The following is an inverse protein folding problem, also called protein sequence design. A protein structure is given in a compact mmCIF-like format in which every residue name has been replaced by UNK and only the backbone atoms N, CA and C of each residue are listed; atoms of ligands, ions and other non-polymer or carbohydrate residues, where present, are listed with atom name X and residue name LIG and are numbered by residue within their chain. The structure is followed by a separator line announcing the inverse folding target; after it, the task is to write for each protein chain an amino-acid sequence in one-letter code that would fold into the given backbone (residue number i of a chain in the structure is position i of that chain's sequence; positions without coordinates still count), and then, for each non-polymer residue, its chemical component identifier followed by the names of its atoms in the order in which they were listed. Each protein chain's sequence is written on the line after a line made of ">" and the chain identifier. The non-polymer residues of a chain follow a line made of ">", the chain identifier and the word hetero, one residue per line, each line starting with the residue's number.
data_IF_497419577933
#
_entry.id   IF_497419577933
#
_cell.length_a   1.000
_cell.length_b   1.000
_cell.length_c   1.000
_cell.angle_alpha   90.00
_cell.angle_beta   90.00
_cell.angle_gamma   90.00
#
_symmetry.space_group_name_H-M   'P 1'
#
loop_
_entity.id
_entity.type
_entity.pdbx_description
1 polymer ?
#
# COMPACT_ATOMS: atom_id res chain seq x y z
N UNK A 1 13.56 5.26 2.63
CA UNK A 1 12.91 5.19 3.92
C UNK A 1 13.74 5.24 5.13
N UNK A 2 13.35 6.38 5.93
CA UNK A 2 14.00 6.54 7.26
C UNK A 2 13.85 5.14 7.82
N UNK A 3 15.41 4.70 8.53
CA UNK A 3 15.57 3.52 9.30
C UNK A 3 14.23 3.60 10.67
N UNK A 4 13.97 4.75 11.15
CA UNK A 4 13.42 4.91 12.69
C UNK A 4 11.97 4.36 12.07
N UNK A 5 11.52 5.19 10.87
CA UNK A 5 10.02 4.62 10.74
C UNK A 5 10.02 3.02 10.24
N UNK A 6 11.17 2.67 9.39
CA UNK A 6 11.25 1.14 9.07
C UNK A 6 11.43 0.08 10.56
N UNK A 7 12.09 0.55 11.11
CA UNK A 7 11.78 0.42 12.78
C UNK A 7 10.57 -0.16 13.28
N UNK A 8 9.74 1.01 13.12
CA UNK A 8 8.19 1.51 13.29
C UNK A 8 7.12 0.56 12.66
N UNK A 9 7.68 0.51 12.03
CA UNK A 9 6.86 -0.44 11.13
C UNK A 9 7.00 -2.09 11.56
N UNK A 10 8.15 -2.51 11.25
CA UNK A 10 8.16 -3.77 12.23
C UNK A 10 7.82 -4.14 13.76
N UNK A 11 8.04 -3.08 14.60
CA UNK A 11 7.34 -2.86 15.86
C UNK A 11 6.08 -3.27 15.92
N UNK A 12 5.61 -3.71 16.63
CA UNK A 12 3.96 -4.59 16.60
C UNK A 12 3.42 -2.90 17.61
N UNK A 13 4.03 -2.38 18.58
CA UNK A 13 3.50 -1.10 19.48
C UNK A 13 3.75 0.10 18.50
N UNK A 14 4.81 0.14 17.95
CA UNK A 14 5.11 1.56 16.65
C UNK A 14 4.32 1.19 16.02
N UNK A 15 3.91 0.33 15.60
CA UNK A 15 2.56 -0.13 14.33
C UNK A 15 1.56 0.23 14.51
N UNK A 16 1.05 -0.44 15.69
CA UNK A 16 -0.38 0.16 16.15
C UNK A 16 -0.49 1.67 16.33
N UNK A 17 0.53 2.34 17.41
CA UNK A 17 0.59 3.92 17.35
C UNK A 17 0.34 4.63 15.94
N UNK A 18 1.41 3.98 14.99
CA UNK A 18 0.84 4.58 13.44
C UNK A 18 -0.66 4.46 13.22
N UNK A 19 -1.66 3.29 13.75
CA UNK A 19 -2.35 3.28 13.25
C UNK A 19 -3.53 4.38 14.05
N UNK A 20 -3.60 4.23 15.14
CA UNK A 20 -4.41 5.15 15.96
C UNK A 20 -4.15 6.51 15.87
N UNK A 21 -2.71 6.76 15.33
CA UNK A 21 -2.61 7.88 15.28
C UNK A 21 -3.47 8.92 14.14
N UNK A 22 -3.84 7.89 13.13
CA UNK A 22 -4.32 8.30 12.17
C UNK A 22 -6.33 8.00 12.57
N UNK A 23 -6.38 8.27 13.77
CA UNK A 23 -8.25 8.09 13.33
C UNK A 23 -8.00 9.55 13.98
N UNK A 24 -9.41 10.46 13.19
CA UNK A 24 -10.07 11.75 13.07
C UNK A 24 -10.88 12.11 14.58
N UNK A 25 -9.80 13.56 14.62
CA UNK A 25 -10.61 14.02 15.32
C UNK A 25 -12.12 13.77 16.18
N UNK A 26 -12.78 13.27 17.14
CA UNK A 26 -13.65 13.21 17.75
C UNK A 26 -14.48 12.24 16.22
N UNK A 27 -14.26 11.52 16.43
CA UNK A 27 -14.52 10.17 15.13
C UNK A 27 -16.04 9.28 15.83
N UNK A 28 -16.71 9.19 14.83
CA UNK A 28 -17.86 7.87 15.86
C UNK A 28 -17.22 6.99 15.85
N UNK A 29 -17.73 5.98 16.30
CA UNK A 29 -17.17 4.03 16.38
C UNK A 29 -16.51 3.88 15.32
N UNK A 30 -17.95 4.09 13.88
CA UNK A 30 -17.50 3.59 13.14
C UNK A 30 -16.59 4.03 11.91
N UNK A 31 -16.37 5.62 12.18
CA UNK A 31 -15.61 5.84 11.44
C UNK A 31 -14.05 5.55 11.99
N UNK A 32 -13.73 5.49 13.63
CA UNK A 32 -13.01 5.23 13.92
C UNK A 32 -12.01 3.77 13.63
N UNK A 33 -12.91 2.93 13.93
CA UNK A 33 -13.07 1.20 12.89
C UNK A 33 -12.78 1.43 11.84
N UNK A 34 -13.10 2.00 10.54
CA UNK A 34 -13.09 2.02 9.84
C UNK A 34 -11.53 2.47 9.22
N UNK A 35 -10.95 3.73 9.86
CA UNK A 35 -9.56 3.98 9.96
C UNK A 35 -8.52 3.16 10.37
N UNK A 36 -9.40 2.10 11.91
CA UNK A 36 -8.01 1.66 12.17
C UNK A 36 -7.86 0.21 10.77
N UNK A 37 -8.93 -0.62 10.37
CA UNK A 37 -8.85 -1.36 9.38
C UNK A 37 -7.96 -0.62 8.41
N UNK A 38 -8.28 0.17 7.63
CA UNK A 38 -7.83 0.74 6.35
C UNK A 38 -6.16 0.99 6.55
N UNK A 39 -5.81 1.46 7.67
CA UNK A 39 -4.25 1.83 8.04
C UNK A 39 -3.75 1.03 8.39
N UNK A 40 -3.99 -0.01 9.35
CA UNK A 40 -3.55 -1.44 10.02
C UNK A 40 -3.31 -2.23 8.69
N UNK A 41 -3.90 -2.27 7.09
CA UNK A 41 -3.66 -2.92 5.90
C UNK A 41 -2.70 -1.72 5.03
N UNK A 42 -2.73 -0.45 5.11
CA UNK A 42 -1.66 0.04 4.57
C UNK A 42 -0.22 -0.42 5.30
N UNK A 43 -0.05 0.19 6.79
CA UNK A 43 0.63 -0.40 7.27
C UNK A 43 1.27 -1.85 6.60
N UNK A 44 0.78 -3.01 6.84
CA UNK A 44 1.18 -4.42 6.54
C UNK A 44 1.50 -4.18 4.69
N UNK A 45 0.57 -3.62 4.21
CA UNK A 45 1.47 -2.95 2.63
C UNK A 45 2.63 -2.41 3.04
N UNK A 46 3.04 -1.28 3.42
CA UNK A 46 4.39 -0.91 3.74
C UNK A 46 5.28 -1.89 4.56
N UNK A 47 4.94 -2.60 5.31
CA UNK A 47 5.57 -3.89 5.39
C UNK A 47 6.38 -4.71 4.81
N UNK A 48 5.63 -5.06 3.33
CA UNK A 48 5.69 -5.73 2.64
C UNK A 48 6.70 -4.76 1.54
N UNK A 49 6.52 -3.79 1.29
CA UNK A 49 7.56 -2.46 0.24
C UNK A 49 8.39 -2.89 0.71
N UNK A 50 8.56 -2.64 2.41
CA UNK A 50 10.47 -2.33 3.23
C UNK A 50 10.85 -3.48 3.48
N UNK A 51 10.19 -4.66 2.93
CA UNK A 51 10.93 -5.91 3.33
C UNK A 51 11.94 -5.76 2.36
N UNK A 52 12.96 -6.48 3.06
CA UNK A 52 14.62 -6.78 2.16
C UNK A 52 14.48 -8.35 1.93
N UNK A 53 14.12 -8.95 0.96
CA UNK A 53 14.40 -10.39 0.54
C UNK A 53 16.36 -10.74 0.54
N UNK A 54 16.32 -11.89 1.12
CA UNK A 54 17.94 -12.49 1.14
C UNK A 54 18.15 -13.23 0.17
N UNK A 55 16.58 -13.52 -1.30
CA UNK A 55 17.65 -13.49 -2.28
C UNK A 55 16.45 -12.94 -3.41
N UNK A 56 16.42 -13.31 -4.26
CA UNK A 56 15.83 -13.06 -5.69
C UNK A 56 14.19 -14.22 -5.72
N UNK A 57 14.67 -15.40 -5.18
CA UNK A 57 12.96 -16.03 -5.27
C UNK A 57 12.09 -15.72 -4.37
N UNK A 58 12.56 -14.86 -3.22
CA UNK A 58 11.93 -14.32 -2.02
C UNK A 58 11.37 -12.79 -2.58
N UNK A 59 12.75 -11.76 -3.32
CA UNK A 59 11.94 -10.96 -3.99
C UNK A 59 10.45 -11.39 -5.15
N UNK A 60 10.60 -12.03 -5.59
CA UNK A 60 9.34 -12.42 -6.54
C UNK A 60 8.26 -12.65 -5.55
N UNK A 61 8.21 -13.61 -4.79
CA UNK A 61 6.61 -13.74 -3.46
C UNK A 61 6.87 -12.63 -2.81
N UNK A 62 7.84 -11.71 -2.34
CA UNK A 62 7.73 -10.37 -2.00
C UNK A 62 6.46 -9.55 -2.79
N UNK A 63 6.79 -9.41 -4.22
CA UNK A 63 6.39 -8.94 -4.85
C UNK A 63 4.85 -9.13 -5.47
N UNK A 64 4.83 -10.42 -5.45
CA UNK A 64 3.19 -10.77 -5.33
C UNK A 64 1.95 -10.80 -4.37
N UNK A 65 2.89 -11.14 -3.13
CA UNK A 65 1.73 -10.93 -1.84
C UNK A 65 1.67 -9.22 -1.93
N UNK A 66 2.42 -8.24 -2.16
CA UNK A 66 2.03 -6.87 -2.17
C UNK A 66 0.95 -6.93 -3.16
N UNK A 67 1.04 -7.20 -4.29
CA UNK A 67 0.02 -6.82 -5.07
C UNK A 67 -1.08 -7.26 -4.77
N UNK A 68 -1.20 -8.98 -4.60
CA UNK A 68 -2.36 -9.87 -3.42
C UNK A 68 -3.16 -8.54 -2.53
N UNK A 69 -2.17 -8.04 -1.70
CA UNK A 69 -2.33 -7.43 -0.58
C UNK A 69 -3.02 -5.91 -1.08
N UNK A 70 -3.05 -5.22 -2.49
CA UNK A 70 -3.05 -4.25 -2.59
C UNK A 70 -4.50 -4.21 -3.26
N UNK A 71 -4.47 -5.73 -4.34
CA UNK A 71 -6.27 -5.96 -4.92
C UNK A 71 -7.16 -6.01 -3.30
N UNK A 72 -6.79 -6.66 -2.35
CA UNK A 72 -7.62 -6.84 -1.43
C UNK A 72 -8.21 -6.03 -0.70
N UNK A 73 -7.57 -4.74 -0.55
CA UNK A 73 -7.47 -3.73 0.09
C UNK A 73 -8.61 -2.98 -1.15
N UNK A 74 -8.70 -2.82 -1.72
CA UNK A 74 -9.00 -2.10 -3.01
C UNK A 74 -10.54 -2.62 -3.60
N UNK A 75 -10.28 -3.94 -3.41
CA UNK A 75 -11.82 -4.70 -3.10
C UNK A 75 -12.92 -4.50 -2.03
N UNK A 76 -12.18 -4.12 -0.82
CA UNK A 76 -13.06 -3.27 0.19
C UNK A 76 -13.76 -2.16 0.59
N UNK A 77 -12.60 -1.19 -0.25
CA UNK A 77 -12.55 -0.42 -0.69
C UNK A 77 -14.03 0.34 -0.32
N UNK A 78 -14.86 0.64 -1.84
CA UNK A 78 -16.13 0.93 -2.02
C UNK A 78 -17.03 0.90 -0.59
N UNK A 79 -17.13 -0.51 -0.35
CA UNK A 79 -18.05 -1.00 0.66
C UNK A 79 -17.53 0.03 1.95
N UNK A 80 -16.46 0.14 2.64
CA UNK A 80 -16.01 1.24 3.39
C UNK A 80 -16.00 2.66 3.30
N UNK A 81 -16.27 3.17 1.75
CA UNK A 81 -16.69 4.38 1.57
C UNK A 81 -18.03 4.53 1.85
N UNK A 82 -19.13 3.36 1.96
CA UNK A 82 -20.74 3.76 1.32
C UNK A 82 -20.82 3.71 3.04
N UNK A 83 -20.17 3.06 4.08
CA UNK A 83 -19.88 2.84 5.30
C UNK A 83 -19.80 4.31 6.26
N UNK A 84 -18.62 5.24 6.00
CA UNK A 84 -18.12 6.62 5.78
C UNK A 84 -19.49 7.76 5.48
N UNK A 85 -19.97 7.48 3.96
CA UNK A 85 -20.70 8.63 3.28
C UNK A 85 -19.93 8.66 2.43
N UNK A 86 -18.42 8.06 2.05
CA UNK A 86 -17.49 9.22 1.41
C UNK A 86 -17.95 8.37 -0.26
N UNK A 87 -17.65 9.53 -1.04
CA UNK A 87 -17.99 9.57 -2.81
C UNK A 87 -17.00 8.55 -3.31
N UNK A 88 -17.46 7.30 -3.52
CA UNK A 88 -16.77 6.14 -4.44
C UNK A 88 -16.31 6.46 -5.97
N UNK A 89 -15.35 6.30 -6.56
CA UNK A 89 -14.94 6.73 -8.17
C UNK A 89 -13.45 6.67 -8.56
N UNK A 90 -12.88 6.63 -9.57
CA UNK A 90 -12.32 6.39 -10.17
C UNK A 90 -10.84 7.23 -9.72
N UNK A 91 -9.98 7.16 -9.50
CA UNK A 91 -8.68 7.85 -9.39
C UNK A 91 -7.77 7.76 -10.31
N UNK A 92 -7.25 8.94 -10.83
CA UNK A 92 -6.40 9.08 -11.79
C UNK A 92 -5.20 8.52 -11.48
N UNK A 93 -3.88 7.39 -12.21
CA UNK A 93 -2.90 6.72 -11.88
C UNK A 93 -1.95 7.78 -11.53
N UNK A 94 -1.06 7.89 -10.30
CA UNK A 94 -0.51 8.58 -9.69
C UNK A 94 1.01 8.57 -10.35
N UNK A 95 1.39 7.39 -10.93
CA UNK A 95 2.82 6.87 -11.29
C UNK A 95 2.71 6.95 -12.71
N UNK A 96 4.05 7.16 -13.42
CA UNK A 96 4.46 7.44 -14.38
C UNK A 96 5.12 5.88 -15.23
N UNK A 97 3.96 4.98 -16.10
CA UNK A 97 4.49 4.00 -16.43
C UNK A 97 5.75 3.41 -17.15
N UNK A 98 6.32 4.41 -17.68
CA UNK A 98 7.98 4.27 -18.18
C UNK A 98 8.88 3.88 -16.82
N UNK A 99 8.67 4.16 -15.62
CA UNK A 99 9.55 4.23 -14.79
C UNK A 99 9.42 2.77 -14.78
N UNK A 100 11.13 1.93 -14.22
CA UNK A 100 10.85 0.91 -13.54
C UNK A 100 10.22 0.35 -12.53
N UNK A 101 9.42 -0.83 -12.14
CA UNK A 101 8.45 -1.16 -11.58
C UNK A 101 9.32 -0.96 -10.12
N UNK A 102 9.89 -1.32 -9.87
CA UNK A 102 11.07 -0.94 -8.53
C UNK A 102 10.77 0.12 -8.27
N UNK A 103 11.12 0.93 -8.59
CA UNK A 103 11.52 2.77 -8.46
C UNK A 103 10.21 3.15 -8.53
N UNK A 104 8.79 2.59 -9.20
CA UNK A 104 7.43 2.74 -9.35
C UNK A 104 6.98 2.58 -7.34
N UNK A 105 7.16 1.29 -6.84
CA UNK A 105 7.13 0.93 -5.78
C UNK A 105 7.44 1.78 -4.72
N UNK A 106 8.95 2.19 -4.95
CA UNK A 106 9.22 2.87 -4.21
C UNK A 106 8.96 4.50 -4.04
N UNK A 107 8.41 5.04 -4.74
CA UNK A 107 7.59 6.04 -5.04
C UNK A 107 6.44 6.41 -4.44
N UNK A 108 5.28 5.29 -4.85
CA UNK A 108 3.95 4.37 -4.37
C UNK A 108 4.33 4.61 -2.47
N UNK A 109 5.32 3.72 -2.15
CA UNK A 109 5.47 3.66 -0.84
C UNK A 109 5.51 5.01 -0.26
N UNK A 110 6.75 5.82 -0.71
CA UNK A 110 6.56 7.02 -0.13
C UNK A 110 5.59 7.94 -0.15
N UNK A 111 4.98 8.39 -1.09
CA UNK A 111 3.30 8.69 -1.42
C UNK A 111 2.45 8.18 0.44
N UNK A 112 1.90 6.89 0.50
CA UNK A 112 1.89 6.22 1.57
C UNK A 112 2.08 6.74 2.54
N UNK A 113 3.36 6.57 2.64
CA UNK A 113 4.40 6.97 3.87
C UNK A 113 3.60 8.80 4.38
N UNK A 114 3.64 9.53 3.20
CA UNK A 114 3.38 10.73 3.36
C UNK A 114 1.88 10.86 4.26
N UNK A 115 1.16 9.93 3.13
CA UNK A 115 -0.43 10.16 4.15
C UNK A 115 -0.62 9.46 5.51
N UNK A 116 0.49 8.57 5.38
CA UNK A 116 0.20 8.00 7.00
C UNK A 116 0.97 9.25 8.57
N UNK A 117 1.39 10.22 7.65
CA UNK A 117 1.68 11.10 8.38
C UNK A 117 1.01 12.44 8.18
N UNK A 118 0.10 12.59 7.44
CA UNK A 118 -0.93 13.76 6.81
C UNK A 118 -1.26 14.08 8.33
N UNK A 119 -1.35 15.53 8.55
CA UNK A 119 -1.99 16.50 9.50
C UNK A 119 -3.58 16.13 9.44
N UNK A 120 -4.15 16.04 8.21
CA UNK A 120 -5.43 15.68 8.32
C UNK A 120 -6.39 14.50 7.81
N UNK A 121 -7.29 13.88 8.28
CA UNK A 121 -7.92 12.85 7.36
C UNK A 121 -7.78 13.09 6.11
N UNK A 122 -7.43 11.50 5.91
CA UNK A 122 -7.36 11.32 4.10
C UNK A 122 -8.42 10.49 3.75
N UNK A 123 -9.28 11.05 2.53
CA UNK A 123 -10.46 10.41 2.00
C UNK A 123 -10.07 9.16 1.38
N UNK A 124 -10.85 8.08 1.48
CA UNK A 124 -10.55 6.80 0.92
C UNK A 124 -10.22 7.00 -0.22
N UNK A 125 -10.83 7.07 -1.20
CA UNK A 125 -10.31 7.45 -2.62
C UNK A 125 -8.99 7.66 -2.89
N UNK A 126 -8.89 8.91 -2.05
CA UNK A 126 -7.40 9.37 -2.37
C UNK A 126 -6.39 7.89 -2.17
N UNK A 127 -6.72 7.63 -1.03
CA UNK A 127 -5.48 6.33 -0.51
C UNK A 127 -5.64 4.94 -1.63
N UNK A 128 -7.12 4.91 -2.05
CA UNK A 128 -7.51 3.77 -3.31
C UNK A 128 -6.52 3.98 -4.12
N UNK A 129 -6.46 5.25 -4.81
CA UNK A 129 -4.98 5.62 -5.71
C UNK A 129 -3.71 5.14 -5.62
N UNK A 130 -3.39 5.96 -4.36
CA UNK A 130 -1.97 5.17 -4.12
C UNK A 130 -1.58 3.76 -3.78
N UNK A 131 -2.64 3.14 -3.39
CA UNK A 131 -3.05 1.14 -3.30
C UNK A 131 -2.70 0.88 -4.48
N UNK A 132 -3.52 1.69 -5.36
CA UNK A 132 -3.64 0.84 -7.11
C UNK A 132 -2.42 1.28 -7.23
N UNK A 133 -1.63 2.68 -7.81
CA UNK A 133 -0.27 2.40 -7.69
C UNK A 133 0.48 1.75 -7.23
N UNK A 134 0.60 1.82 -6.04
CA UNK A 134 1.52 0.21 -5.38
C UNK A 134 1.25 -1.25 -5.57
N UNK A 135 0.42 -1.48 -5.80
CA UNK A 135 -0.16 -2.74 -6.84
C UNK A 135 0.53 -2.76 -8.15
N UNK A 136 -0.07 -2.47 -8.99
CA UNK A 136 0.65 -2.03 -10.19
C UNK A 136 1.70 -1.99 -10.93
N UNK A 137 2.53 -1.18 -9.71
CA UNK A 137 4.09 -0.67 -10.06
C UNK A 137 4.80 -2.32 -8.96
N UNK A 138 4.21 -2.89 -8.14
CA UNK A 138 4.46 -4.01 -7.73
C UNK A 138 4.52 -5.69 -8.60
N UNK A 139 3.07 -5.60 -9.44
CA UNK A 139 3.30 -6.33 -10.85
C UNK A 139 4.82 -5.71 -12.01
N UNK A 140 4.29 -4.67 -12.12
CA UNK A 140 5.34 -4.60 -12.55
C UNK A 140 6.83 -4.95 -12.49
N UNK A 141 7.21 -4.58 -11.56
CA UNK A 141 8.76 -5.11 -10.74
C UNK A 141 8.95 -6.39 -11.20
N UNK A 142 7.36 -7.36 -10.55
CA UNK A 142 7.51 -9.21 -10.77
C UNK A 142 7.95 -9.33 -11.78
N UNK A 143 6.64 -8.78 -13.18
CA UNK A 143 7.11 -9.18 -14.56
C UNK A 143 8.68 -8.56 -14.83
N UNK A 144 9.40 -7.82 -14.67
CA UNK A 144 10.39 -7.09 -14.76
C UNK A 144 11.59 -8.14 -14.30
N UNK A 145 11.24 -9.30 -13.15
CA UNK A 145 12.49 -9.98 -12.61
C UNK A 145 12.25 -11.23 -12.94
N UNK A 146 11.23 -11.59 -13.53
CA UNK A 146 10.75 -12.94 -13.96
C UNK A 146 11.65 -13.29 -15.07
N UNK A 147 11.99 -14.01 -14.85
CA UNK A 147 13.13 -14.60 -16.46
C UNK A 147 11.71 -15.55 -16.94
N UNK A 148 10.79 -15.35 -17.95
CA UNK A 148 9.87 -15.73 -18.24
C UNK A 148 10.55 -16.63 -19.53
N UNK A 149 11.50 -17.36 -19.71
CA UNK A 149 12.07 -18.01 -20.99
C UNK A 149 10.34 -19.13 -21.47
N UNK A 150 10.15 -18.31 -22.43
CA UNK A 150 8.86 -19.19 -22.95
C UNK A 150 9.42 -20.29 -23.74
N UNK A 151 8.59 -21.53 -23.00
CA UNK A 151 9.05 -22.68 -23.62
C UNK A 151 8.65 -22.69 -25.04
N UNK A 152 9.47 -22.93 -26.16
CA UNK A 152 10.03 -23.43 -27.27
C UNK A 152 10.64 -21.89 -28.40
N UNK A 153 10.97 -21.21 -28.11
CA UNK A 153 12.07 -20.62 -28.99
C UNK A 153 13.12 -20.66 -28.69
N UNK A 154 13.74 -22.11 -29.58
CA UNK A 154 14.77 -22.46 -29.98
C UNK A 154 14.72 -22.54 -31.92
#
# INVERSE_FOLDING_TARGET
>A
MDDDLRQRLFDPDGAHRLVLARRPPHCSAMTCVVSDVVWHDVVHLLRWSAATAASAGVDAGRWWRLAAGCAELLRRLPALCDELGEPWGPTAPADDPELPGTTRVELATGRLLGLLHAPAPVPLRLLAGEVDALGAAAISALAQTSSWSLPGMR
#
